data_IF_209352664709
#
_entry.id   IF_209352664709
#
_cell.length_a   1.000
_cell.length_b   1.000
_cell.length_c   1.000
_cell.angle_alpha   90.00
_cell.angle_beta   90.00
_cell.angle_gamma   90.00
#
_symmetry.space_group_name_H-M   'P 1'
#
loop_
_entity.id
_entity.type
_entity.pdbx_description
1 polymer ?
#
# COMPACT_ATOMS: atom_id res chain seq x y z
N UNK A 1 -7.68 56.98 32.31
CA UNK A 1 -7.41 56.39 32.38
C UNK A 1 -6.83 56.04 31.07
N UNK A 2 -6.43 54.92 31.42
CA UNK A 2 -6.46 54.49 30.25
C UNK A 2 -6.48 53.15 29.93
N UNK A 3 -6.83 52.27 29.11
CA UNK A 3 -7.47 51.42 29.39
C UNK A 3 -6.57 50.56 28.87
N UNK A 4 -6.80 50.05 29.02
CA UNK A 4 -6.35 48.98 27.90
C UNK A 4 -7.03 48.18 27.80
N UNK A 5 -6.56 47.69 26.35
CA UNK A 5 -7.19 46.33 25.70
C UNK A 5 -6.43 44.91 25.86
N UNK A 6 -7.36 44.26 26.63
CA UNK A 6 -6.26 43.17 26.46
C UNK A 6 -6.77 42.67 25.51
N UNK A 7 -5.68 42.34 24.48
CA UNK A 7 -5.85 41.50 23.08
C UNK A 7 -5.91 40.06 23.48
N UNK A 8 -6.83 39.50 23.15
CA UNK A 8 -6.91 38.34 23.40
C UNK A 8 -6.71 37.43 22.55
N UNK A 9 -5.64 36.70 22.17
CA UNK A 9 -5.27 36.00 21.80
C UNK A 9 -5.92 34.18 21.34
N UNK A 10 -6.48 34.65 20.77
CA UNK A 10 -7.27 33.18 20.33
C UNK A 10 -6.27 32.22 19.65
N UNK A 11 -5.78 31.37 19.75
CA UNK A 11 -4.94 30.55 19.28
C UNK A 11 -5.42 29.08 18.98
N UNK A 12 -5.77 28.68 17.73
CA UNK A 12 -5.95 27.15 17.39
C UNK A 12 -5.69 26.92 17.00
N UNK A 13 -5.24 25.75 17.87
CA UNK A 13 -4.51 24.59 17.45
C UNK A 13 -5.49 23.57 16.20
N UNK A 14 -4.95 24.05 14.87
CA UNK A 14 -5.53 22.84 14.21
C UNK A 14 -4.66 21.32 14.26
N UNK A 15 -5.73 20.48 14.30
CA UNK A 15 -5.08 19.75 14.78
C UNK A 15 -5.48 18.34 13.56
N UNK A 16 -4.42 18.48 12.69
CA UNK A 16 -4.48 17.30 11.50
C UNK A 16 -4.37 16.02 12.00
N UNK A 17 -5.65 15.50 11.93
CA UNK A 17 -6.03 14.27 11.95
C UNK A 17 -7.05 13.65 10.99
N UNK A 18 -6.95 13.81 10.30
CA UNK A 18 -7.96 12.98 9.50
C UNK A 18 -7.40 12.29 8.36
N UNK A 19 -5.78 12.54 8.06
CA UNK A 19 -5.00 11.46 7.18
C UNK A 19 -4.97 10.29 7.43
N UNK A 20 -5.35 9.68 8.89
CA UNK A 20 -5.34 8.61 9.26
C UNK A 20 -6.04 7.55 9.10
N UNK A 21 -7.14 7.99 8.12
CA UNK A 21 -8.28 6.91 8.14
C UNK A 21 -7.93 6.07 6.68
N UNK A 22 -6.98 6.68 6.01
CA UNK A 22 -6.89 6.05 4.93
C UNK A 22 -5.40 5.03 5.00
N UNK A 23 -5.51 3.86 4.23
CA UNK A 23 -4.95 2.87 4.44
C UNK A 23 -3.42 3.56 3.42
N UNK A 24 -2.53 3.45 4.10
CA UNK A 24 -1.27 3.49 2.92
C UNK A 24 -0.25 2.35 2.81
N UNK A 25 0.51 2.21 1.80
CA UNK A 25 1.43 0.94 1.82
C UNK A 25 2.43 1.28 2.65
N UNK A 26 3.11 0.45 3.48
CA UNK A 26 3.64 0.84 4.60
C UNK A 26 4.88 0.10 4.12
N UNK A 27 5.27 -1.26 3.83
CA UNK A 27 6.13 -2.37 3.45
C UNK A 27 5.45 -3.13 2.38
N UNK A 28 7.00 -3.49 1.76
CA UNK A 28 6.28 -4.58 0.38
C UNK A 28 7.39 -5.10 0.54
N UNK A 29 6.96 -6.17 -0.06
CA UNK A 29 8.56 -7.55 -0.32
C UNK A 29 7.90 -8.31 -1.65
N UNK A 30 8.60 -8.03 -2.58
CA UNK A 30 9.39 -7.69 -3.54
C UNK A 30 9.35 -5.51 -2.74
N UNK A 31 10.55 -4.90 -2.69
CA UNK A 31 10.44 -3.09 -2.52
C UNK A 31 10.11 -2.79 -3.49
N UNK A 32 9.55 -1.59 -3.22
CA UNK A 32 9.60 -0.26 -4.57
C UNK A 32 11.29 -0.85 -5.24
N UNK A 33 11.14 -0.93 -6.94
CA UNK A 33 12.55 -0.55 -7.13
C UNK A 33 13.67 -1.79 -7.08
N UNK A 34 13.24 -2.99 -6.09
CA UNK A 34 14.29 -3.97 -6.06
C UNK A 34 14.54 -4.52 -6.96
N UNK A 35 15.70 -5.07 -7.34
CA UNK A 35 15.77 -6.59 -7.82
C UNK A 35 15.99 -7.65 -6.85
N UNK A 36 15.45 -8.97 -7.27
CA UNK A 36 15.08 -9.82 -6.56
C UNK A 36 15.34 -10.82 -7.58
N UNK A 37 15.44 -12.05 -7.50
CA UNK A 37 16.03 -13.34 -8.48
C UNK A 37 14.72 -14.27 -7.48
N UNK A 38 13.75 -14.84 -8.23
CA UNK A 38 13.11 -15.94 -8.43
C UNK A 38 11.85 -15.61 -7.10
N UNK A 39 11.34 -14.69 -6.82
CA UNK A 39 10.55 -14.54 -5.97
C UNK A 39 9.21 -14.99 -5.95
N UNK A 40 8.68 -15.78 -4.76
CA UNK A 40 7.42 -16.97 -4.95
C UNK A 40 6.17 -15.77 -5.02
N UNK A 41 6.66 -14.40 -4.20
CA UNK A 41 4.91 -13.81 -4.30
C UNK A 41 5.62 -12.70 -3.97
N UNK A 42 4.22 -11.70 -3.66
CA UNK A 42 4.42 -10.20 -3.24
C UNK A 42 4.03 -10.10 -1.85
N UNK A 43 4.08 -9.48 -1.34
CA UNK A 43 3.87 -9.54 0.07
C UNK A 43 3.71 -7.59 0.24
N UNK A 44 2.30 -6.67 0.75
CA UNK A 44 2.17 -5.81 1.05
C UNK A 44 1.70 -5.39 2.54
N UNK A 45 2.52 -4.64 3.23
CA UNK A 45 1.37 -4.42 4.43
C UNK A 45 1.31 -3.11 4.79
N UNK A 46 0.15 -2.55 4.83
CA UNK A 46 -0.60 -1.39 5.09
C UNK A 46 -0.80 -0.60 5.96
N UNK A 47 -1.03 0.44 6.87
CA UNK A 47 -1.01 0.86 7.70
C UNK A 47 -2.13 1.14 8.51
N UNK A 48 -3.19 0.32 7.77
CA UNK A 48 -4.72 0.01 8.94
C UNK A 48 -4.97 -1.29 8.43
N UNK A 49 -5.56 -1.70 9.35
CA UNK A 49 -6.44 -2.92 8.70
C UNK A 49 -7.54 -2.83 7.79
N UNK A 50 -7.54 -4.12 6.70
CA UNK A 50 -8.23 -4.13 5.62
C UNK A 50 -9.31 -5.07 5.70
N UNK A 51 -10.68 -4.56 4.84
CA UNK A 51 -11.27 -5.45 4.71
C UNK A 51 -10.75 -6.46 2.90
N UNK A 52 -10.29 -7.69 3.76
CA UNK A 52 -10.08 -8.41 2.51
C UNK A 52 -10.48 -8.68 1.91
N UNK A 53 -11.71 -8.58 1.58
CA UNK A 53 -12.78 -9.06 0.39
C UNK A 53 -12.88 -7.84 -0.69
N UNK A 54 -12.30 -6.41 -0.49
CA UNK A 54 -12.97 -5.56 -0.90
C UNK A 54 -11.33 -5.08 -1.01
N UNK A 55 -10.19 -5.44 -1.02
CA UNK A 55 -8.72 -4.87 -1.18
C UNK A 55 -8.18 -6.77 -2.18
N UNK A 56 -7.33 -6.35 -3.13
CA UNK A 56 -6.46 -6.91 -3.96
C UNK A 56 -5.68 -6.31 -4.21
N UNK A 57 -4.48 -7.33 -4.59
CA UNK A 57 -3.02 -6.84 -5.55
C UNK A 57 -2.91 -7.90 -6.95
N UNK A 58 -2.44 -7.02 -8.14
CA UNK A 58 -2.33 -7.88 -8.90
C UNK A 58 -0.62 -7.44 -9.40
N UNK A 59 -0.16 -8.53 -10.28
CA UNK A 59 1.15 -8.35 -10.91
C UNK A 59 1.30 -8.27 -12.19
N UNK A 60 1.65 -7.53 -13.11
CA UNK A 60 1.40 -7.25 -14.32
C UNK A 60 3.45 -7.23 -14.92
N UNK A 61 3.75 -8.05 -16.10
CA UNK A 61 5.08 -7.22 -16.74
C UNK A 61 4.68 -6.25 -17.43
N UNK A 62 5.71 -6.27 -18.50
CA UNK A 62 6.32 -5.11 -18.92
C UNK A 62 5.37 -4.67 -20.01
N UNK A 63 4.96 -5.70 -20.58
CA UNK A 63 3.55 -5.53 -21.33
C UNK A 63 2.19 -5.60 -20.91
N UNK A 64 2.46 -5.28 -19.60
CA UNK A 64 1.00 -5.03 -19.63
C UNK A 64 -0.10 -5.90 -18.64
N UNK A 65 0.26 -7.51 -19.07
CA UNK A 65 -0.53 -8.56 -19.16
C UNK A 65 -0.09 -9.07 -16.96
N UNK A 66 -1.46 -9.42 -16.97
CA UNK A 66 -1.84 -9.51 -15.31
C UNK A 66 -0.36 -11.26 -15.37
N UNK A 67 0.64 -11.52 -14.80
CA UNK A 67 1.56 -12.64 -14.44
C UNK A 67 1.26 -12.96 -12.62
N UNK A 68 0.66 -13.00 -12.24
CA UNK A 68 0.65 -13.45 -10.74
C UNK A 68 -0.26 -14.74 -10.76
N UNK A 69 -0.29 -15.85 -9.55
CA UNK A 69 -1.14 -16.85 -10.01
C UNK A 69 -2.34 -16.76 -9.46
N UNK A 70 -3.10 -15.33 -9.08
CA UNK A 70 -4.30 -15.43 -8.78
C UNK A 70 -4.63 -16.14 -7.57
N UNK A 71 -3.79 -16.66 -6.73
CA UNK A 71 -3.94 -17.52 -5.58
C UNK A 71 -3.08 -16.51 -4.57
N UNK A 72 -4.04 -16.44 -2.95
CA UNK A 72 -3.62 -15.71 -2.02
C UNK A 72 -2.17 -16.03 -1.57
N UNK A 73 -1.04 -15.44 -0.87
CA UNK A 73 0.07 -15.81 -0.03
C UNK A 73 -0.07 -16.17 0.55
N UNK A 74 1.08 -16.07 1.67
CA UNK A 74 0.62 -16.58 3.14
C UNK A 74 -0.13 -15.37 3.99
N UNK A 75 -1.10 -15.63 4.71
CA UNK A 75 -1.41 -14.81 5.53
C UNK A 75 -0.93 -13.81 6.59
N UNK A 76 -0.61 -12.44 6.30
CA UNK A 76 0.31 -11.78 7.14
C UNK A 76 -0.48 -11.05 7.75
N UNK A 77 -1.67 -11.24 8.45
CA UNK A 77 -2.72 -10.66 9.26
C UNK A 77 -3.32 -9.54 9.30
N UNK A 78 -4.10 -8.79 9.77
CA UNK A 78 -5.39 -8.42 9.08
C UNK A 78 -4.56 -6.52 8.15
N UNK A 79 -3.56 -5.90 8.59
CA UNK A 79 -3.22 -4.47 7.57
C UNK A 79 -2.36 -5.62 6.30
N UNK A 80 -2.84 -6.80 6.02
CA UNK A 80 -1.69 -7.79 4.69
C UNK A 80 -2.31 -8.04 3.66
N UNK A 81 -1.96 -8.37 2.49
CA UNK A 81 -2.41 -8.91 1.17
C UNK A 81 -1.08 -9.20 0.61
N UNK A 82 -1.38 -10.51 0.36
CA UNK A 82 -0.25 -11.31 -0.71
C UNK A 82 -0.94 -11.96 -1.66
N UNK A 83 0.14 -12.07 -2.97
CA UNK A 83 -0.10 -13.03 -3.60
C UNK A 83 0.83 -14.09 -4.66
N UNK A 84 0.97 -14.88 -5.25
CA UNK A 84 1.28 -15.80 -5.14
C UNK A 84 2.02 -15.41 -6.70
N UNK A 85 3.51 -15.85 -7.36
CA UNK A 85 4.10 -15.89 -8.61
C UNK A 85 4.97 -16.83 -8.67
N UNK A 86 3.82 -17.77 -9.89
CA UNK A 86 4.78 -18.94 -10.96
C UNK A 86 6.01 -18.11 -10.63
N UNK A 87 6.81 -19.29 -11.45
CA UNK A 87 8.38 -19.09 -11.76
C UNK A 87 8.07 -17.77 -12.95
N UNK A 88 8.80 -16.91 -13.01
CA UNK A 88 8.40 -15.68 -14.16
C UNK A 88 9.91 -15.35 -14.66
N UNK A 89 10.35 -15.32 -15.96
CA UNK A 89 11.71 -14.92 -16.80
C UNK A 89 11.87 -13.53 -15.85
N UNK A 90 13.36 -12.90 -15.86
CA UNK A 90 13.95 -11.92 -15.55
C UNK A 90 13.07 -10.63 -16.31
N UNK A 91 12.94 -9.52 -15.44
CA UNK A 91 12.18 -8.14 -16.31
C UNK A 91 11.59 -7.78 -15.32
N UNK A 92 11.36 -6.79 -15.96
CA UNK A 92 10.40 -5.47 -15.22
C UNK A 92 8.83 -5.87 -14.70
N UNK A 93 8.32 -5.38 -13.60
CA UNK A 93 6.98 -6.15 -13.02
C UNK A 93 6.57 -5.14 -12.53
N UNK A 94 5.21 -4.99 -12.29
CA UNK A 94 4.26 -3.55 -12.21
C UNK A 94 3.59 -4.63 -10.62
N UNK A 95 3.70 -4.14 -9.90
CA UNK A 95 2.34 -4.38 -8.58
C UNK A 95 1.64 -3.47 -8.51
N UNK A 96 0.10 -3.83 -8.57
CA UNK A 96 -1.00 -2.71 -8.65
C UNK A 96 -1.97 -3.00 -7.28
N UNK A 97 -2.19 -2.21 -6.65
CA UNK A 97 -3.24 -2.73 -5.47
C UNK A 97 -4.18 -1.67 -5.24
N UNK A 98 -5.04 -2.28 -4.35
CA UNK A 98 -6.37 -1.69 -4.26
C UNK A 98 -6.72 -1.88 -2.89
N UNK A 99 -7.18 -0.73 -1.95
CA UNK A 99 -7.06 -1.10 -0.57
C UNK A 99 -8.04 -0.64 -0.22
N UNK A 100 -8.92 -1.14 0.46
CA UNK A 100 -10.09 -0.58 1.45
C UNK A 100 -10.25 -1.31 2.92
N UNK A 101 -10.27 0.26 3.74
CA UNK A 101 -9.68 0.28 4.98
C UNK A 101 -11.33 -0.72 6.14
N UNK A 102 -10.87 -0.82 6.96
CA UNK A 102 -12.12 -1.23 7.69
C UNK A 102 -13.10 0.12 8.00
N UNK A 103 -12.74 1.47 7.91
CA UNK A 103 -13.09 2.33 8.17
C UNK A 103 -13.92 2.78 6.44
N UNK A 104 -13.67 2.34 5.49
CA UNK A 104 -14.76 2.14 4.07
C UNK A 104 -13.72 2.79 3.22
N UNK A 105 -12.72 3.53 3.45
CA UNK A 105 -11.89 4.54 2.66
C UNK A 105 -11.02 3.75 2.23
N UNK A 106 -11.10 3.92 0.43
CA UNK A 106 -10.16 3.61 -0.72
C UNK A 106 -9.05 3.90 -0.82
N UNK A 107 -7.86 3.36 -1.27
CA UNK A 107 -6.71 3.71 -1.78
C UNK A 107 -6.33 2.78 -2.81
N UNK A 108 -5.33 3.32 -3.73
CA UNK A 108 -4.58 2.54 -4.86
C UNK A 108 -3.59 3.26 -5.07
N UNK A 109 -2.23 2.24 -5.70
CA UNK A 109 -1.50 2.66 -5.92
C UNK A 109 -0.63 1.76 -6.85
N UNK A 110 1.31 1.65 -7.29
CA UNK A 110 1.50 0.78 -8.02
C UNK A 110 2.95 1.31 -7.93
N UNK A 111 3.72 -0.10 -8.19
CA UNK A 111 5.57 0.27 -7.94
C UNK A 111 5.83 -0.72 -8.76
N UNK A 112 7.45 -1.18 -8.99
CA UNK A 112 7.87 -1.67 -9.95
C UNK A 112 8.70 -2.57 -9.04
N UNK A 113 9.37 -3.69 -9.68
CA UNK A 113 10.70 -4.36 -9.46
C UNK A 113 10.81 -5.10 -10.28
N UNK A 114 12.17 -5.53 -10.22
CA UNK A 114 12.90 -6.49 -11.25
C UNK A 114 13.28 -7.89 -10.96
N UNK A 115 12.74 -8.49 -11.69
CA UNK A 115 13.52 -10.17 -11.51
C UNK A 115 15.11 -10.69 -11.85
N UNK A 116 15.75 -10.54 -11.55
CA UNK A 116 16.91 -10.86 -12.31
C UNK A 116 17.22 -12.50 -12.27
N UNK A 117 18.10 -12.86 -13.21
CA UNK A 117 18.21 -14.34 -13.78
C UNK A 117 19.03 -14.93 -12.43
#
# INVERSE_FOLDING_TARGET
MLRKAAALAVVFAATPYAAFAHAYLAQSAPSADASVSAPAGVSLTFSQTLEKNFSNVEVHDAGGHRVDDGKPGPDGGPTALAIGLPKLPPGRYQVIWHATSVDTHRTEGNFYFTIVP
#
